data_IF_970884152041
#
_entry.id   IF_970884152041
#
_cell.length_a   1.000
_cell.length_b   1.000
_cell.length_c   1.000
_cell.angle_alpha   90.00
_cell.angle_beta   90.00
_cell.angle_gamma   90.00
#
_symmetry.space_group_name_H-M   'P 1'
#
loop_
_entity.id
_entity.type
_entity.pdbx_description
1 polymer ?
#
# COMPACT_ATOMS: atom_id res chain seq x y z
N UNK A 1 3.43 13.67 -22.42
CA UNK A 1 3.50 12.16 -21.24
C UNK A 1 3.84 12.22 -19.88
N UNK A 2 3.02 12.26 -18.95
CA UNK A 2 3.19 12.44 -17.51
C UNK A 2 3.29 11.79 -17.01
N UNK A 3 4.80 11.54 -16.78
CA UNK A 3 5.75 10.43 -15.57
C UNK A 3 4.42 9.97 -14.64
N UNK A 4 4.65 8.97 -14.61
CA UNK A 4 4.28 8.07 -13.08
C UNK A 4 5.12 8.28 -12.12
N UNK A 5 4.45 9.01 -11.01
CA UNK A 5 5.25 9.50 -9.51
C UNK A 5 4.98 7.84 -8.66
N UNK A 6 6.40 7.15 -8.69
CA UNK A 6 6.43 5.92 -7.97
C UNK A 6 6.20 6.27 -6.64
N UNK A 7 5.61 5.64 -5.48
CA UNK A 7 4.94 6.04 -3.91
C UNK A 7 5.79 4.83 -3.32
N UNK A 8 7.38 5.31 -3.16
CA UNK A 8 7.96 4.69 -2.03
C UNK A 8 7.64 4.88 -0.80
N UNK A 9 7.26 4.32 0.49
CA UNK A 9 7.12 4.61 1.54
C UNK A 9 7.57 5.34 1.73
N UNK A 10 6.97 6.90 2.18
CA UNK A 10 7.21 7.95 2.57
C UNK A 10 8.06 8.32 3.25
N UNK A 11 9.14 8.64 2.97
CA UNK A 11 10.35 9.47 3.41
C UNK A 11 10.03 11.09 4.48
N UNK A 12 9.12 10.43 5.54
CA UNK A 12 8.79 11.86 6.31
C UNK A 12 9.57 12.57 6.76
N UNK A 13 10.48 12.18 6.85
CA UNK A 13 11.93 13.27 7.34
C UNK A 13 11.96 14.98 5.99
N UNK A 14 10.55 14.90 4.94
CA UNK A 14 10.88 16.09 4.26
C UNK A 14 9.67 16.79 4.29
N UNK A 15 8.86 16.50 5.43
CA UNK A 15 7.20 17.31 5.37
C UNK A 15 6.11 16.06 5.06
N UNK A 16 4.81 16.78 5.84
CA UNK A 16 3.55 16.05 5.36
C UNK A 16 4.05 15.59 3.82
N UNK A 17 3.00 13.81 3.63
CA UNK A 17 3.00 13.53 2.61
C UNK A 17 1.49 13.12 2.57
N UNK A 18 1.06 13.06 0.67
CA UNK A 18 -0.15 12.59 0.44
C UNK A 18 0.02 11.22 0.06
N UNK A 19 -0.60 10.40 0.07
CA UNK A 19 -0.76 9.34 -0.24
C UNK A 19 -2.59 8.60 -0.70
N UNK A 20 -3.14 8.42 -2.06
CA UNK A 20 -4.04 8.10 -2.49
C UNK A 20 -4.18 6.03 -2.29
N UNK A 21 -5.03 5.80 -1.73
CA UNK A 21 -5.53 4.52 -1.93
C UNK A 21 -7.06 4.19 -2.23
N UNK A 22 -7.20 3.87 -3.43
CA UNK A 22 -8.56 2.94 -3.73
C UNK A 22 -8.96 1.68 -3.61
N UNK A 23 -10.15 1.62 -2.56
CA UNK A 23 -10.87 0.34 -2.26
C UNK A 23 -11.40 -0.19 -3.37
N UNK A 24 -11.50 -0.43 -4.27
CA UNK A 24 -12.40 -0.71 -5.56
C UNK A 24 -13.13 -2.37 -5.00
N UNK A 25 -13.54 -2.73 -3.90
CA UNK A 25 -14.84 -3.32 -3.82
C UNK A 25 -15.71 -3.62 -3.27
N UNK A 26 -16.35 -2.65 -2.78
CA UNK A 26 -17.26 -2.95 -1.55
C UNK A 26 -17.55 -1.18 -0.24
N UNK A 27 -17.48 -0.45 -0.61
CA UNK A 27 -17.78 1.04 -0.43
C UNK A 27 -17.14 1.78 0.02
N UNK A 28 -16.10 1.80 0.38
CA UNK A 28 -14.98 3.13 0.41
C UNK A 28 -13.74 3.46 0.39
N UNK A 29 -13.46 4.40 -0.52
CA UNK A 29 -12.08 4.95 -1.29
C UNK A 29 -11.40 5.96 -0.16
N UNK A 30 -10.43 6.08 0.38
CA UNK A 30 -9.48 6.34 1.67
C UNK A 30 -8.44 7.27 1.11
N UNK A 31 -8.24 8.51 1.51
CA UNK A 31 -6.98 8.89 0.99
C UNK A 31 -6.12 9.12 2.69
N UNK A 32 -5.30 9.17 2.39
CA UNK A 32 -4.05 9.01 3.48
C UNK A 32 -3.29 10.33 3.61
N UNK A 33 -2.77 11.06 4.61
CA UNK A 33 -2.14 12.02 4.76
C UNK A 33 -0.98 11.69 5.62
N UNK A 34 -0.46 11.59 5.47
CA UNK A 34 1.16 10.92 7.18
C UNK A 34 1.88 12.75 7.40
N UNK A 35 1.35 13.53 8.29
CA UNK A 35 2.31 14.45 8.64
C UNK A 35 2.98 14.54 9.90
N UNK A 36 3.88 14.88 10.13
CA UNK A 36 4.90 14.81 11.13
C UNK A 36 4.82 15.82 12.06
N UNK A 37 4.32 17.12 11.66
CA UNK A 37 4.26 18.44 12.20
C UNK A 37 2.43 18.73 12.29
N UNK A 38 1.78 17.97 12.98
CA UNK A 38 0.50 18.40 13.65
C UNK A 38 0.08 19.86 14.15
N UNK A 39 1.66 20.51 14.09
CA UNK A 39 0.75 22.46 14.50
C UNK A 39 1.08 22.93 13.33
N UNK A 40 1.56 23.13 12.58
CA UNK A 40 1.19 23.75 11.38
C UNK A 40 -0.08 23.39 10.27
N UNK A 41 -0.63 24.53 10.28
CA UNK A 41 -1.51 24.46 8.81
C UNK A 41 -1.09 24.12 7.56
N UNK A 42 -2.16 23.11 7.26
CA UNK A 42 -2.40 21.90 5.82
C UNK A 42 -3.50 22.14 5.76
N UNK A 43 -3.56 22.31 4.53
CA UNK A 43 -5.23 22.19 3.20
C UNK A 43 -4.98 21.06 2.37
N UNK A 44 -5.88 20.00 2.23
CA UNK A 44 -6.10 19.34 1.00
C UNK A 44 -7.17 19.52 0.08
N UNK A 45 -6.72 19.94 -0.90
CA UNK A 45 -8.14 20.29 -2.03
C UNK A 45 -8.24 19.47 -2.79
N UNK A 46 -9.02 19.14 -3.81
CA UNK A 46 -9.58 18.54 -4.70
C UNK A 46 -10.39 19.36 -5.88
N UNK A 47 -9.18 19.30 -7.01
CA UNK A 47 -10.03 20.28 -8.29
C UNK A 47 -9.79 21.54 -7.25
N UNK A 48 -9.13 22.27 -6.62
CA UNK A 48 -8.77 23.46 -6.29
C UNK A 48 -9.86 23.47 -5.18
N UNK A 49 -11.03 22.63 -4.70
CA UNK A 49 -11.89 22.64 -3.75
C UNK A 49 -11.76 22.20 -2.44
N UNK A 50 -11.74 22.74 -1.06
CA UNK A 50 -11.35 21.83 0.08
C UNK A 50 -11.82 20.80 0.68
N UNK A 51 -11.09 20.10 0.95
CA UNK A 51 -11.46 18.45 1.54
C UNK A 51 -12.03 18.37 2.98
N UNK A 52 -10.17 18.94 3.48
CA UNK A 52 -10.09 18.76 5.04
C UNK A 52 -9.16 19.48 4.95
N UNK A 53 -8.95 19.68 6.38
CA UNK A 53 -7.40 20.29 7.03
C UNK A 53 -6.79 19.79 8.36
N UNK A 54 -5.66 19.80 8.34
CA UNK A 54 -4.74 19.83 9.71
C UNK A 54 -4.47 21.09 10.04
N UNK A 55 -4.92 21.67 11.39
CA UNK A 55 -4.22 22.54 12.26
C UNK A 55 -3.95 22.62 13.57
N UNK A 56 -2.71 23.27 14.45
CA UNK A 56 -2.69 23.39 16.01
C UNK A 56 -3.27 21.78 16.43
N UNK A 57 -2.60 20.56 15.70
CA UNK A 57 -3.04 18.96 16.59
C UNK A 57 -4.04 18.62 15.88
N UNK A 58 -5.02 19.34 15.26
CA UNK A 58 -6.43 18.72 14.92
C UNK A 58 -6.43 18.51 13.51
N UNK A 59 -7.17 17.76 12.99
CA UNK A 59 -7.93 17.10 12.12
C UNK A 59 -9.52 17.95 11.92
N UNK A 60 -9.53 18.31 10.62
CA UNK A 60 -11.11 19.05 10.14
C UNK A 60 -11.61 18.09 9.06
N UNK A 61 -12.79 17.67 9.14
CA UNK A 61 -13.61 16.53 8.08
C UNK A 61 -12.64 15.73 7.78
N UNK A 62 -11.66 15.07 8.80
CA UNK A 62 -11.16 13.69 8.41
C UNK A 62 -10.60 13.02 9.34
N UNK A 63 -10.78 11.63 9.83
CA UNK A 63 -10.00 10.88 11.09
C UNK A 63 -8.59 10.88 11.48
N UNK A 64 -8.18 11.33 11.98
CA UNK A 64 -6.34 10.97 13.12
C UNK A 64 -6.25 9.98 13.63
N UNK A 65 -5.75 8.95 13.19
CA UNK A 65 -4.66 7.88 14.03
C UNK A 65 -3.41 8.16 14.28
N UNK A 66 -3.11 8.16 15.57
CA UNK A 66 -1.26 8.67 16.56
C UNK A 66 -1.06 7.14 16.69
N UNK A 67 0.04 7.16 15.34
CA UNK A 67 1.19 5.97 15.40
C UNK A 67 2.16 6.19 16.51
N UNK A 68 2.43 6.87 17.80
CA UNK A 68 3.00 6.33 18.75
C UNK A 68 4.67 7.43 18.57
N UNK A 69 4.87 7.87 17.15
CA UNK A 69 6.30 7.75 16.93
C UNK A 69 5.77 9.68 16.61
N UNK A 70 5.32 10.00 17.13
CA UNK A 70 4.74 11.99 16.35
C UNK A 70 3.96 11.71 15.13
N UNK A 71 4.77 10.41 13.87
CA UNK A 71 3.90 10.61 12.67
C UNK A 71 2.37 10.55 13.18
N UNK A 72 1.67 11.14 12.57
CA UNK A 72 -0.02 11.16 12.73
C UNK A 72 -0.42 10.80 11.04
N UNK A 73 -1.49 9.78 11.21
CA UNK A 73 -2.27 9.69 9.95
C UNK A 73 -3.57 10.06 9.78
N UNK A 74 -3.61 11.25 8.79
CA UNK A 74 -4.76 11.57 8.91
C UNK A 74 -5.60 10.35 7.57
N UNK A 75 -7.01 10.45 8.05
CA UNK A 75 -7.82 9.39 6.96
C UNK A 75 -9.18 10.45 6.38
N UNK A 76 -9.25 11.14 4.91
CA UNK A 76 -10.60 11.24 4.47
C UNK A 76 -11.05 10.39 3.71
N UNK A 77 -12.26 9.57 3.73
CA UNK A 77 -12.97 9.14 2.94
C UNK A 77 -14.43 9.33 2.32
N UNK A 78 -13.75 9.26 0.67
CA UNK A 78 -14.37 9.75 -0.12
C UNK A 78 -15.62 8.77 -0.45
N UNK A 79 -16.75 9.36 -1.13
CA UNK A 79 -17.86 8.25 -1.98
C UNK A 79 -17.31 8.61 -2.85
N UNK A 80 -17.51 7.11 -3.90
CA UNK A 80 -17.41 7.12 -5.28
C UNK A 80 -17.94 8.01 -6.18
N UNK A 81 -19.14 9.44 -5.81
CA UNK A 81 -19.31 10.04 -6.71
C UNK A 81 -18.73 11.48 -6.68
N UNK A 82 -17.69 11.50 -4.94
CA UNK A 82 -16.59 13.02 -5.10
C UNK A 82 -15.85 12.79 -6.11
N UNK A 83 -15.13 11.95 -6.65
CA UNK A 83 -14.29 11.93 -7.89
C UNK A 83 -14.35 10.78 -8.88
N UNK A 84 -13.24 11.40 -9.58
CA UNK A 84 -13.23 10.61 -11.06
C UNK A 84 -11.55 10.66 -11.55
N UNK A 85 -11.40 9.88 -12.31
CA UNK A 85 -10.33 10.26 -12.82
C UNK A 85 -9.74 11.37 -13.57
N UNK A 86 -8.68 11.59 -13.63
CA UNK A 86 -8.30 12.76 -13.79
C UNK A 86 -8.12 13.94 -12.61
N UNK A 87 -8.69 13.72 -11.46
CA UNK A 87 -9.19 15.04 -10.73
C UNK A 87 -7.92 14.85 -9.92
N UNK A 88 -7.58 16.23 -9.46
CA UNK A 88 -6.57 16.99 -9.29
C UNK A 88 -6.39 16.87 -7.23
N UNK A 89 -5.60 16.23 -6.59
CA UNK A 89 -5.72 16.37 -5.25
C UNK A 89 -4.18 17.03 -4.95
N UNK A 90 -4.64 18.33 -4.29
CA UNK A 90 -3.14 18.99 -4.01
C UNK A 90 -3.29 19.46 -2.40
N UNK A 91 -1.86 19.28 -1.82
CA UNK A 91 -1.72 19.57 -0.20
C UNK A 91 -0.91 20.92 -0.29
N UNK A 92 -1.47 22.03 0.26
CA UNK A 92 -0.87 23.15 0.88
C UNK A 92 -0.23 23.25 1.91
N UNK A 93 0.10 24.22 2.77
CA UNK A 93 0.68 24.89 3.57
C UNK A 93 -0.03 26.08 4.09
N UNK A 94 -1.14 25.87 4.90
CA UNK A 94 -1.67 27.30 4.73
C UNK A 94 -3.04 27.11 3.97
N UNK A 95 -4.28 28.07 4.49
CA UNK A 95 -4.97 28.44 3.18
C UNK A 95 -4.84 28.64 1.61
N UNK A 96 -4.27 29.68 1.65
CA UNK A 96 -3.59 30.45 0.44
C UNK A 96 -2.40 30.20 -0.49
N UNK A 97 -1.51 28.97 0.86
CA UNK A 97 -0.25 28.45 0.24
C UNK A 97 -0.25 28.00 -1.13
N UNK A 98 1.37 27.97 -1.73
CA UNK A 98 1.55 26.84 -2.86
C UNK A 98 1.26 25.67 -2.83
N UNK A 99 1.04 24.58 -3.83
CA UNK A 99 0.88 23.60 -2.98
C UNK A 99 2.38 22.34 -3.42
N UNK A 100 2.49 22.36 -2.19
CA UNK A 100 3.66 21.44 -1.62
C UNK A 100 3.33 19.89 -2.12
N UNK A 101 2.08 19.24 -2.97
CA UNK A 101 2.44 17.83 -3.77
C UNK A 101 0.78 18.37 -4.58
N UNK A 102 1.23 17.90 -5.75
CA UNK A 102 -0.03 17.27 -6.59
C UNK A 102 -0.03 15.93 -6.92
N UNK A 103 -1.42 15.27 -6.67
CA UNK A 103 -1.89 13.97 -7.21
C UNK A 103 -2.76 13.73 -8.75
N UNK A 104 -2.51 13.09 -9.34
CA UNK A 104 -3.48 12.87 -10.11
C UNK A 104 -4.61 11.77 -10.22
N UNK A 105 -5.70 11.80 -9.47
CA UNK A 105 -6.69 10.90 -9.66
C UNK A 105 -6.59 9.68 -10.99
N UNK A 106 -6.24 8.55 -10.28
CA UNK A 106 -6.12 7.55 -12.25
C UNK A 106 -7.44 6.37 -11.77
N UNK A 107 -8.52 5.80 -12.99
CA UNK A 107 -8.99 5.22 -12.59
C UNK A 107 -8.36 3.98 -12.85
N UNK A 108 -7.33 3.72 -12.37
CA UNK A 108 -6.56 2.99 -12.54
C UNK A 108 -6.03 2.58 -11.28
N UNK A 109 -6.76 1.40 -10.57
CA UNK A 109 -6.36 1.26 -9.16
C UNK A 109 -5.03 0.90 -9.17
N UNK A 110 -3.67 1.37 -8.83
CA UNK A 110 -2.41 1.50 -8.72
C UNK A 110 -2.50 1.01 -7.09
N UNK A 111 -2.67 0.11 -6.90
CA UNK A 111 -2.04 -1.08 -5.46
C UNK A 111 -0.41 -0.31 -6.07
N UNK A 112 0.27 0.22 -4.77
CA UNK A 112 1.69 0.90 -4.88
C UNK A 112 2.28 -0.65 -5.24
N UNK A 113 2.57 -0.94 -6.02
CA UNK A 113 3.88 -1.99 -6.75
C UNK A 113 4.50 -2.07 -6.16
N UNK A 114 5.13 -2.30 -4.47
CA UNK A 114 6.22 -1.84 -4.35
C UNK A 114 7.02 -2.50 -4.69
N UNK A 115 7.83 -2.01 -4.39
CA UNK A 115 9.28 -2.73 -5.49
C UNK A 115 9.97 -3.75 -4.81
N UNK A 116 10.02 -3.95 -3.58
CA UNK A 116 9.93 -5.28 -3.31
C UNK A 116 9.42 -6.46 -3.57
N UNK A 117 8.08 -6.39 -4.55
CA UNK A 117 7.51 -7.67 -5.02
C UNK A 117 8.33 -7.24 -6.68
N UNK A 118 8.88 -8.54 -6.94
CA UNK A 118 9.55 -8.63 -8.64
C UNK A 118 7.87 -9.32 -9.07
N UNK A 119 7.68 -10.21 -8.49
CA UNK A 119 6.75 -11.46 -9.57
C UNK A 119 5.82 -12.68 -8.60
N UNK A 120 4.41 -12.71 -8.88
CA UNK A 120 4.14 -13.43 -8.22
C UNK A 120 3.44 -14.48 -9.23
N UNK A 121 3.96 -16.05 -9.00
CA UNK A 121 3.65 -17.32 -9.49
C UNK A 121 3.23 -18.34 -9.13
N UNK A 122 1.73 -18.69 -9.89
CA UNK A 122 1.33 -20.07 -9.65
C UNK A 122 1.77 -21.31 -10.48
N UNK A 123 1.91 -22.28 -9.79
CA UNK A 123 2.88 -23.37 -10.27
C UNK A 123 1.31 -24.89 -10.25
N UNK A 124 0.44 -24.82 -11.44
CA UNK A 124 -0.48 -25.48 -11.37
C UNK A 124 -0.81 -26.93 -10.87
N UNK A 125 0.71 -27.44 -11.58
CA UNK A 125 0.88 -29.00 -11.55
C UNK A 125 1.50 -29.38 -10.11
N UNK A 126 1.75 -28.36 -9.43
CA UNK A 126 2.30 -28.60 -8.32
C UNK A 126 1.50 -28.03 -7.07
N UNK A 127 0.73 -27.20 -7.35
CA UNK A 127 -0.29 -26.30 -6.65
C UNK A 127 0.54 -25.35 -5.19
N UNK A 128 1.66 -24.82 -5.71
CA UNK A 128 2.12 -23.99 -5.73
C UNK A 128 1.75 -22.49 -6.22
N UNK A 129 1.95 -21.51 -4.79
CA UNK A 129 1.81 -20.23 -5.13
C UNK A 129 3.52 -19.51 -4.90
N UNK A 130 4.03 -19.15 -5.44
CA UNK A 130 5.70 -18.44 -5.10
C UNK A 130 5.45 -16.71 -5.11
N UNK A 131 5.98 -15.95 -4.27
CA UNK A 131 6.35 -14.85 -4.24
C UNK A 131 7.38 -14.24 -4.65
N UNK A 132 8.16 -13.61 -5.49
CA UNK A 132 9.66 -13.34 -5.63
C UNK A 132 9.90 -11.77 -5.48
N UNK A 133 10.49 -11.65 -4.24
CA UNK A 133 10.75 -10.15 -3.69
C UNK A 133 12.44 -9.93 -3.88
N UNK A 134 12.98 -9.14 -4.44
CA UNK A 134 13.77 -7.91 -4.02
C UNK A 134 14.70 -8.45 -2.41
N UNK A 135 15.69 -9.12 -2.82
CA UNK A 135 16.51 -9.90 -1.82
C UNK A 135 16.34 -8.96 -0.57
N UNK A 136 17.00 -7.21 -0.73
CA UNK A 136 17.23 -6.58 0.10
C UNK A 136 16.41 -6.17 0.55
N UNK A 137 14.72 -6.14 0.08
CA UNK A 137 13.71 -6.06 0.90
C UNK A 137 13.23 -7.02 1.48
N UNK A 138 13.38 -7.70 1.77
CA UNK A 138 13.07 -9.34 1.83
C UNK A 138 13.97 -9.26 3.53
N UNK A 139 15.22 -9.00 3.22
CA UNK A 139 16.71 -9.20 4.80
C UNK A 139 15.80 -7.91 5.65
N UNK A 140 15.26 -6.65 5.01
CA UNK A 140 14.97 -5.61 6.19
C UNK A 140 13.39 -6.01 7.38
N UNK A 141 13.65 -5.00 8.11
CA UNK A 141 12.38 -5.24 9.01
C UNK A 141 11.25 -5.39 8.76
N UNK A 142 10.93 -5.66 7.67
CA UNK A 142 9.37 -5.93 6.72
C UNK A 142 8.59 -6.81 6.57
N UNK A 143 7.49 -7.04 7.19
CA UNK A 143 6.68 -8.41 7.13
C UNK A 143 5.82 -8.57 6.47
N UNK A 144 6.25 -9.22 5.24
CA UNK A 144 5.09 -9.89 3.83
C UNK A 144 4.61 -11.07 3.82
N UNK A 145 3.12 -10.72 4.07
CA UNK A 145 1.91 -11.96 4.00
C UNK A 145 1.38 -11.91 2.78
N UNK A 146 1.51 -13.57 2.31
CA UNK A 146 0.77 -13.39 1.26
C UNK A 146 -0.38 -13.92 1.84
N UNK A 147 -1.41 -13.30 1.16
CA UNK A 147 -3.02 -14.53 0.76
C UNK A 147 -3.64 -14.73 -0.07
N UNK A 148 -4.46 -16.25 -0.01
CA UNK A 148 -5.16 -16.11 -1.33
C UNK A 148 -6.57 -16.54 -0.35
N UNK A 149 -7.62 -15.32 -1.15
CA UNK A 149 -8.79 -15.26 -1.36
C UNK A 149 -8.95 -14.45 0.19
N UNK A 150 -8.19 -14.22 0.94
CA UNK A 150 -7.86 -13.52 2.46
C UNK A 150 -7.30 -14.46 3.25
N UNK A 151 -6.81 -15.07 3.26
CA UNK A 151 -6.41 -16.65 4.10
C UNK A 151 -4.76 -16.01 3.81
N UNK A 152 -4.27 -16.04 4.52
CA UNK A 152 -2.29 -16.22 5.07
C UNK A 152 -1.92 -17.12 4.68
N UNK A 153 -1.49 -18.07 3.52
CA UNK A 153 -0.51 -18.83 3.20
C UNK A 153 1.10 -18.68 3.09
N UNK A 154 1.44 -17.72 2.97
CA UNK A 154 3.16 -17.66 3.07
C UNK A 154 3.00 -16.27 3.92
N UNK A 155 4.29 -16.19 5.06
CA UNK A 155 4.42 -15.01 5.58
C UNK A 155 6.04 -14.88 5.67
N UNK A 156 6.61 -13.81 5.89
CA UNK A 156 8.49 -13.35 6.05
C UNK A 156 8.51 -12.37 6.77
N UNK A 157 9.31 -12.13 7.37
CA UNK A 157 9.97 -11.28 8.49
C UNK A 157 11.62 -11.47 8.68
N UNK A 158 12.57 -9.96 8.14
CA UNK A 158 13.78 -9.86 8.37
C UNK A 158 14.51 -10.82 8.08
N UNK A 159 14.26 -11.39 6.96
CA UNK A 159 14.95 -12.56 5.85
C UNK A 159 14.86 -13.96 6.52
N UNK A 160 13.45 -14.14 6.94
CA UNK A 160 13.04 -15.23 7.64
C UNK A 160 11.77 -15.85 6.74
N UNK A 161 11.50 -16.86 6.59
CA UNK A 161 10.18 -16.84 5.69
C UNK A 161 9.42 -18.17 7.11
N UNK A 162 8.02 -17.91 7.07
CA UNK A 162 7.21 -18.75 7.82
C UNK A 162 6.25 -19.62 7.38
N UNK A 163 5.05 -21.00 7.74
CA UNK A 163 4.90 -21.22 6.62
C UNK A 163 4.70 -21.47 4.85
N UNK A 164 6.16 -21.21 4.88
CA UNK A 164 6.71 -21.18 3.22
C UNK A 164 8.11 -21.62 3.27
N UNK A 165 8.48 -21.94 2.19
CA UNK A 165 9.60 -22.77 1.53
C UNK A 165 10.69 -20.94 1.42
N UNK A 166 12.04 -21.03 1.33
CA UNK A 166 12.52 -20.37 0.70
C UNK A 166 13.42 -20.72 -0.60
N UNK A 167 12.84 -20.14 -1.88
CA UNK A 167 14.02 -20.81 -3.05
C UNK A 167 15.01 -20.03 -3.34
N UNK A 168 15.98 -20.06 -3.86
CA UNK A 168 16.65 -18.60 -4.26
C UNK A 168 16.33 -19.04 -5.72
N UNK A 169 15.64 -17.64 -6.33
CA UNK A 169 15.19 -16.91 -7.21
C UNK A 169 16.49 -17.60 -8.49
N UNK A 170 15.65 -17.65 -9.45
CA UNK A 170 16.66 -17.88 -11.04
C UNK A 170 17.89 -16.11 -11.03
N UNK A 171 17.45 -14.99 -10.64
CA UNK A 171 18.10 -14.16 -10.74
C UNK A 171 19.15 -13.61 -9.08
N UNK A 172 20.10 -13.29 -9.82
CA UNK A 172 20.70 -12.56 -8.10
C UNK A 172 19.89 -11.11 -7.49
N UNK A 173 19.90 -10.71 -6.69
CA UNK A 173 19.65 -9.99 -5.42
C UNK A 173 17.67 -10.44 -5.72
N UNK A 174 17.50 -11.53 -6.27
CA UNK A 174 15.99 -11.74 -5.47
C UNK A 174 15.50 -13.00 -4.92
N UNK A 175 14.30 -13.07 -4.30
CA UNK A 175 14.09 -14.23 -3.37
C UNK A 175 13.15 -15.05 -3.51
N UNK A 176 12.59 -16.00 -3.74
CA UNK A 176 11.33 -16.37 -3.52
C UNK A 176 10.76 -17.40 -2.34
N UNK A 177 9.57 -16.76 -2.44
CA UNK A 177 9.01 -17.22 -0.76
C UNK A 177 7.89 -18.09 -1.54
N UNK A 178 7.55 -19.21 -1.17
CA UNK A 178 6.72 -20.43 -1.77
C UNK A 178 5.98 -21.28 -0.85
N UNK A 179 4.86 -21.62 -1.25
CA UNK A 179 3.60 -22.80 -0.21
C UNK A 179 3.31 -23.07 -1.17
N UNK A 180 2.68 -24.39 -0.98
CA UNK A 180 1.90 -25.46 -1.31
C UNK A 180 0.46 -25.33 -0.73
N UNK A 181 -0.29 -24.87 -1.84
CA UNK A 181 -1.42 -24.71 -1.59
C UNK A 181 -2.57 -24.78 -2.27
N UNK A 182 -4.08 -25.37 -2.55
CA UNK A 182 -4.49 -25.55 -3.14
C UNK A 182 -5.36 -24.33 -3.94
N UNK A 183 -5.13 -24.27 -5.09
CA UNK A 183 -5.65 -22.81 -5.92
C UNK A 183 -6.86 -23.34 -6.92
N UNK A 184 -7.56 -22.94 -7.76
CA UNK A 184 -8.08 -22.31 -9.09
C UNK A 184 -8.28 -21.01 -9.69
N UNK A 185 -7.87 -21.36 -11.09
CA UNK A 185 -8.40 -20.17 -11.75
C UNK A 185 -9.62 -19.03 -11.31
N UNK A 186 -9.18 -18.00 -11.13
CA UNK A 186 -9.82 -16.71 -10.68
C UNK A 186 -10.19 -16.35 -9.37
N UNK A 187 -8.73 -17.61 -8.22
CA UNK A 187 -8.66 -17.03 -6.78
C UNK A 187 -8.11 -16.01 -6.77
N UNK A 188 -7.98 -15.25 -6.26
CA UNK A 188 -7.06 -13.80 -5.83
C UNK A 188 -6.20 -14.08 -4.62
N UNK A 189 -4.94 -13.64 -5.41
CA UNK A 189 -3.45 -13.65 -4.33
C UNK A 189 -3.08 -11.95 -3.97
N UNK A 190 -2.97 -11.87 -2.77
CA UNK A 190 -2.51 -10.56 -2.20
C UNK A 190 -1.44 -10.41 -1.51
N UNK A 191 -0.45 -9.78 -1.85
CA UNK A 191 0.75 -9.79 -1.30
C UNK A 191 0.57 -8.35 -0.28
N UNK A 192 0.74 -8.58 0.87
CA UNK A 192 1.01 -7.36 1.96
C UNK A 192 2.28 -6.66 2.64
N UNK A 193 2.49 -5.56 2.90
CA UNK A 193 3.53 -5.64 3.33
C UNK A 193 2.52 -4.91 5.30
N UNK A 194 3.51 -5.33 5.88
CA UNK A 194 2.83 -5.42 7.41
C UNK A 194 3.71 -4.74 8.54
N UNK A 195 3.20 -3.93 9.70
CA UNK A 195 4.08 -3.88 10.82
C UNK A 195 3.84 -4.90 11.75
N UNK A 196 5.06 -4.85 12.33
CA UNK A 196 5.16 -5.89 13.54
C UNK A 196 5.87 -7.22 13.33
N UNK A 197 6.03 -7.98 14.39
CA UNK A 197 6.44 -9.26 14.29
C UNK A 197 5.22 -10.59 14.08
N UNK A 198 5.83 -11.62 13.36
CA UNK A 198 5.28 -12.90 13.21
C UNK A 198 4.18 -13.31 14.16
N UNK A 199 3.20 -13.90 14.23
CA UNK A 199 1.86 -13.92 15.35
C UNK A 199 1.59 -12.97 16.17
N UNK A 200 2.22 -11.64 15.74
CA UNK A 200 1.31 -11.10 16.77
C UNK A 200 -0.14 -10.08 15.87
N UNK A 201 -1.25 -9.65 16.08
CA UNK A 201 -2.36 -9.07 15.20
C UNK A 201 -1.43 -8.08 14.37
N UNK A 202 -2.43 -7.69 13.43
CA UNK A 202 -1.68 -7.22 12.31
C UNK A 202 -2.51 -5.20 12.77
N UNK A 203 -1.35 -4.76 13.28
CA UNK A 203 -2.03 -3.08 13.58
C UNK A 203 -2.06 -2.52 12.51
N UNK A 204 -1.46 -2.25 11.02
CA UNK A 204 -1.20 -2.13 10.33
C UNK A 204 -0.76 -2.66 9.31
N UNK A 205 -1.32 -2.93 7.90
CA UNK A 205 -0.99 -3.41 6.75
C UNK A 205 -1.73 -2.62 5.55
N UNK A 206 -0.69 -3.14 4.73
CA UNK A 206 -1.15 -2.55 3.18
C UNK A 206 -0.94 -3.71 2.31
N UNK A 207 -2.05 -3.77 1.16
CA UNK A 207 -1.76 -4.47 0.02
C UNK A 207 -0.82 -3.51 -0.86
N UNK A 208 0.11 -4.26 -1.57
CA UNK A 208 1.45 -3.80 -2.24
C UNK A 208 1.56 -5.01 -3.36
N UNK A 209 0.61 -5.76 -3.74
CA UNK A 209 0.44 -6.64 -4.63
C UNK A 209 -0.90 -6.95 -4.91
N UNK A 210 -1.33 -7.39 -5.98
CA UNK A 210 -2.56 -8.34 -6.54
C UNK A 210 -2.66 -8.59 -7.72
N UNK A 211 -2.70 -10.02 -7.69
CA UNK A 211 -2.91 -10.94 -9.02
C UNK A 211 -4.43 -11.72 -8.95
N UNK A 212 -4.50 -12.29 -9.65
CA UNK A 212 -5.51 -13.67 -10.00
C UNK A 212 -4.64 -14.45 -10.71
N UNK A 213 -5.18 -15.90 -10.40
CA UNK A 213 -4.78 -17.27 -10.86
C UNK A 213 -5.22 -17.01 -12.17
N UNK A 214 -4.48 -16.97 -13.66
CA UNK A 214 -4.86 -17.00 -14.73
C UNK A 214 -5.70 -18.34 -14.92
N UNK A 215 -6.48 -18.28 -16.41
CA UNK A 215 -7.56 -19.51 -16.86
C UNK A 215 -6.32 -19.70 -17.73
N UNK A 216 -6.67 -21.43 -17.47
CA UNK A 216 -5.92 -22.50 -18.28
C UNK A 216 -5.06 -23.11 -17.33
N UNK A 217 -4.26 -22.38 -16.21
CA UNK A 217 -3.90 -23.50 -15.17
C UNK A 217 -4.43 -24.72 -14.67
N UNK A 218 -4.20 -25.72 -15.73
CA UNK A 218 -4.21 -27.28 -15.36
C UNK A 218 -3.09 -28.38 -14.18
#
# INVERSE_FOLDING_TARGET
>A
MVEAIDLAIPDTSKGPILSWVDYQKGGETRLYTTVNDMKSHYVIKLNGQYVYSVDNGKAYYSYKIENGNSVNTIIHQFTPAEFKAGDLLTLHKGSHGNALQTLIISDKVRYNEDDAVVMVSTFADSGKVAVTLKEEFYRKANRYIVRLNGENIIESFKGKAYHSAVDKASNPGEIAISAKVKFKPGDKIEVLRASGKPGVPNYSSSVIHTSYVPDGVK
#
